data_IF_235485553449
#
_entry.id   IF_235485553449
#
_cell.length_a   1.000
_cell.length_b   1.000
_cell.length_c   1.000
_cell.angle_alpha   90.00
_cell.angle_beta   90.00
_cell.angle_gamma   90.00
#
_symmetry.space_group_name_H-M   'P 1'
#
loop_
_entity.id
_entity.type
_entity.pdbx_description
1 polymer ?
#
# COMPACT_ATOMS: atom_id res chain seq x y z
N UNK A 1 -10.08 -9.58 -13.69
CA UNK A 1 -9.57 -8.28 -14.27
C UNK A 1 -8.53 -8.15 -14.64
N UNK A 2 -8.44 -7.46 -15.55
CA UNK A 2 -6.87 -7.27 -16.88
C UNK A 2 -6.17 -6.65 -16.08
N UNK A 3 -5.18 -6.55 -16.94
CA UNK A 3 -4.15 -5.87 -15.84
C UNK A 3 -3.86 -4.49 -16.34
N UNK A 4 -4.85 -3.99 -17.28
CA UNK A 4 -4.98 -2.87 -18.01
C UNK A 4 -6.05 -2.14 -17.01
N UNK A 5 -7.05 -2.31 -16.91
CA UNK A 5 -8.15 -2.11 -16.03
C UNK A 5 -7.53 -1.97 -14.65
N UNK A 6 -6.11 -2.60 -13.65
CA UNK A 6 -5.96 -1.89 -12.71
C UNK A 6 -4.97 -0.69 -12.71
N UNK A 7 -4.41 -0.97 -14.15
CA UNK A 7 -3.36 0.19 -14.55
C UNK A 7 -4.31 1.46 -14.76
N UNK A 8 -5.32 1.15 -15.05
CA UNK A 8 -6.06 2.77 -15.29
C UNK A 8 -6.77 3.14 -14.36
N UNK A 9 -7.08 2.05 -13.25
CA UNK A 9 -8.30 2.74 -11.34
C UNK A 9 -6.64 3.24 -11.32
N UNK A 10 -5.29 2.57 -10.96
CA UNK A 10 -4.22 3.01 -10.02
C UNK A 10 -3.76 4.49 -10.51
N UNK A 11 -3.70 4.56 -12.25
CA UNK A 11 -3.21 6.45 -12.83
C UNK A 11 -4.66 6.97 -12.29
N UNK A 12 -5.76 7.04 -12.37
CA UNK A 12 -7.26 7.86 -11.82
C UNK A 12 -6.56 8.03 -9.90
N UNK A 13 -6.48 6.97 -9.31
CA UNK A 13 -6.02 7.46 -8.03
C UNK A 13 -4.79 8.11 -8.08
N UNK A 14 -4.03 8.10 -8.70
CA UNK A 14 -2.67 9.18 -8.88
C UNK A 14 -2.60 10.28 -9.44
N UNK A 15 -4.08 10.85 -10.12
CA UNK A 15 -4.23 11.84 -10.89
C UNK A 15 -2.97 12.92 -10.44
N UNK A 16 -2.98 13.57 -9.49
CA UNK A 16 -2.39 14.59 -8.68
C UNK A 16 -0.88 13.98 -8.51
N UNK A 17 -0.63 13.37 -8.70
CA UNK A 17 0.92 12.69 -8.20
C UNK A 17 1.60 11.95 -9.37
N UNK A 18 2.35 12.94 -10.37
CA UNK A 18 3.92 12.33 -11.24
C UNK A 18 4.62 11.06 -10.80
N UNK A 19 5.28 11.21 -9.23
CA UNK A 19 5.69 10.36 -8.45
C UNK A 19 5.00 9.03 -8.11
N UNK A 20 3.78 9.33 -7.82
CA UNK A 20 2.78 8.82 -7.37
C UNK A 20 2.38 7.44 -8.69
N UNK A 21 1.82 7.60 -10.03
CA UNK A 21 2.20 7.14 -10.72
C UNK A 21 2.88 6.34 -11.80
N UNK A 22 4.08 7.07 -11.09
CA UNK A 22 5.66 6.53 -11.59
C UNK A 22 5.76 5.12 -10.96
N UNK A 23 5.98 5.33 -9.41
CA UNK A 23 5.86 4.20 -8.71
C UNK A 23 4.49 2.92 -8.79
N UNK A 24 3.58 3.50 -8.91
CA UNK A 24 3.10 2.31 -8.81
C UNK A 24 2.70 1.62 -10.15
N UNK A 25 3.09 2.01 -11.56
CA UNK A 25 2.87 1.35 -12.54
C UNK A 25 4.40 0.94 -12.30
N UNK A 26 5.51 1.01 -12.10
CA UNK A 26 6.53 0.06 -12.11
C UNK A 26 6.54 -1.31 -10.81
N UNK A 27 5.92 -0.91 -10.18
CA UNK A 27 5.24 -1.96 -9.34
C UNK A 27 4.38 -2.88 -9.85
N UNK A 28 3.45 -2.54 -10.61
CA UNK A 28 2.55 -3.41 -11.09
C UNK A 28 3.12 -4.03 -11.83
N UNK A 29 3.93 -3.57 -12.95
CA UNK A 29 4.87 -4.26 -13.66
C UNK A 29 6.09 -5.42 -13.22
N UNK A 30 6.59 -4.60 -12.38
CA UNK A 30 7.73 -5.55 -12.01
C UNK A 30 6.73 -6.82 -10.74
N UNK A 31 5.93 -6.37 -10.72
CA UNK A 31 4.54 -7.56 -9.52
C UNK A 31 4.45 -8.60 -11.00
N UNK A 32 3.71 -8.47 -11.67
CA UNK A 32 3.77 -9.59 -13.30
C UNK A 32 4.17 -9.97 -13.83
N UNK A 33 5.61 -9.47 -13.87
CA UNK A 33 7.45 -10.28 -14.10
C UNK A 33 7.08 -10.98 -12.99
N UNK A 34 7.33 -10.83 -11.81
CA UNK A 34 7.04 -11.75 -10.42
C UNK A 34 6.49 -13.00 -10.60
N UNK A 35 5.07 -12.49 -10.87
CA UNK A 35 3.86 -13.44 -10.73
C UNK A 35 4.01 -14.65 -12.25
N UNK A 36 4.73 -14.43 -13.12
CA UNK A 36 5.20 -14.39 -14.53
C UNK A 36 6.54 -15.42 -14.35
N UNK A 37 6.98 -15.52 -13.25
CA UNK A 37 8.88 -15.77 -13.21
C UNK A 37 9.10 -16.72 -14.37
N UNK A 38 8.04 -17.91 -14.20
CA UNK A 38 8.39 -19.39 -14.17
C UNK A 38 8.00 -19.50 -16.19
N UNK A 39 7.45 -18.52 -16.48
CA UNK A 39 7.13 -18.30 -18.15
C UNK A 39 8.91 -17.80 -18.70
N UNK A 40 9.51 -18.77 -19.46
CA UNK A 40 10.70 -18.20 -20.31
C UNK A 40 10.76 -17.11 -20.88
N UNK A 41 9.41 -17.03 -21.66
CA UNK A 41 9.03 -15.66 -22.35
C UNK A 41 9.16 -14.31 -21.19
N UNK A 42 9.30 -14.49 -19.56
CA UNK A 42 9.84 -13.55 -19.18
C UNK A 42 10.96 -13.69 -18.40
N UNK A 43 11.58 -14.09 -19.15
CA UNK A 43 13.20 -14.31 -18.61
C UNK A 43 13.77 -12.73 -18.63
N UNK A 44 13.44 -11.67 -19.44
CA UNK A 44 13.60 -11.00 -19.46
C UNK A 44 12.88 -9.57 -18.57
N UNK A 45 11.95 -10.34 -17.70
CA UNK A 45 11.31 -9.69 -16.72
C UNK A 45 12.37 -9.52 -15.26
N UNK A 46 13.58 -10.21 -15.28
CA UNK A 46 14.72 -9.97 -14.55
C UNK A 46 15.11 -8.79 -14.09
N UNK A 47 15.40 -8.25 -15.58
CA UNK A 47 15.84 -6.61 -15.79
C UNK A 47 14.84 -5.68 -14.84
N UNK A 48 13.94 -5.92 -15.33
CA UNK A 48 12.01 -5.01 -15.37
C UNK A 48 12.25 -5.12 -13.49
N UNK A 49 12.57 -6.26 -12.98
CA UNK A 49 12.65 -5.83 -11.41
C UNK A 49 14.22 -5.48 -10.67
N UNK A 50 14.89 -5.51 -10.98
CA UNK A 50 16.30 -5.29 -11.22
C UNK A 50 16.05 -3.84 -10.86
N UNK A 51 15.40 -3.22 -12.67
CA UNK A 51 15.13 -2.08 -12.46
C UNK A 51 14.36 -1.17 -11.25
N UNK A 52 13.05 -1.59 -10.89
CA UNK A 52 12.55 -1.85 -10.02
C UNK A 52 12.95 -1.48 -8.35
N UNK A 53 13.61 -2.50 -8.21
CA UNK A 53 14.42 -2.51 -6.69
C UNK A 53 15.49 -1.48 -6.57
N UNK A 54 16.50 -0.85 -7.98
CA UNK A 54 17.56 -0.25 -7.78
C UNK A 54 17.11 1.09 -7.96
N UNK A 55 15.98 1.43 -8.86
CA UNK A 55 15.08 3.02 -8.91
C UNK A 55 14.29 3.45 -7.93
N UNK A 56 13.41 2.53 -7.48
CA UNK A 56 12.57 2.72 -6.96
C UNK A 56 12.33 2.04 -5.35
N UNK A 57 13.11 1.24 -5.16
CA UNK A 57 13.04 0.58 -3.70
C UNK A 57 14.16 1.04 -3.04
N UNK A 58 15.56 1.55 -3.52
CA UNK A 58 16.65 2.07 -2.69
C UNK A 58 16.72 3.56 -3.58
N UNK A 59 17.07 4.16 -4.82
CA UNK A 59 17.22 5.20 -5.35
C UNK A 59 15.60 6.21 -4.82
N UNK A 60 14.59 5.82 -4.60
CA UNK A 60 13.39 6.62 -3.97
C UNK A 60 13.28 6.33 -2.79
N UNK A 61 13.93 5.45 -1.97
CA UNK A 61 13.48 4.57 -0.84
C UNK A 61 11.90 4.55 -0.46
N UNK A 62 11.54 3.62 -1.17
CA UNK A 62 10.06 3.09 -1.11
C UNK A 62 10.87 1.68 -1.27
N UNK A 63 10.15 1.18 0.16
CA UNK A 63 10.49 -0.71 0.43
C UNK A 63 8.91 -1.04 0.16
N UNK A 64 8.52 -1.39 -1.38
CA UNK A 64 7.06 -1.57 -1.68
C UNK A 64 7.50 -3.38 -2.63
N UNK A 65 7.77 -4.08 -2.10
CA UNK A 65 8.08 -5.39 -2.43
C UNK A 65 7.38 -5.52 -3.68
N UNK A 66 7.63 -6.18 -4.90
CA UNK A 66 6.50 -6.40 -6.05
C UNK A 66 6.27 -7.86 -6.05
N UNK A 67 6.14 -8.34 -4.61
CA UNK A 67 5.25 -9.95 -4.64
C UNK A 67 4.03 -9.43 -3.59
N UNK A 68 4.15 -8.31 -2.85
CA UNK A 68 2.99 -7.81 -2.11
C UNK A 68 1.76 -7.81 -2.88
N UNK A 69 0.66 -8.32 -2.20
CA UNK A 69 -0.36 -8.37 -2.58
C UNK A 69 -1.24 -7.77 -2.89
N UNK A 70 -1.75 -6.61 -3.47
CA UNK A 70 -2.13 -5.11 -3.22
C UNK A 70 -2.85 -5.16 -4.33
N UNK A 71 -4.92 -4.47 -3.97
CA UNK A 71 -5.57 -4.36 -4.72
C UNK A 71 -5.64 -2.75 -5.57
N UNK A 72 -6.80 -2.88 -6.77
CA UNK A 72 -6.62 -1.82 -7.66
C UNK A 72 -6.74 -0.09 -6.84
N UNK A 73 -6.39 0.56 -8.05
CA UNK A 73 -6.42 2.13 -7.27
C UNK A 73 -5.32 2.65 -6.47
N UNK A 74 -4.56 1.63 -6.33
CA UNK A 74 -3.38 1.74 -5.03
C UNK A 74 -3.29 3.45 -5.35
N UNK A 75 -2.75 4.56 -4.38
CA UNK A 75 -2.70 5.74 -4.50
C UNK A 75 -1.36 6.09 -3.66
N UNK A 76 0.09 5.92 -4.01
CA UNK A 76 1.30 6.74 -3.15
C UNK A 76 1.23 8.24 -3.24
N UNK A 77 0.69 8.81 -2.35
CA UNK A 77 1.33 10.77 -1.99
C UNK A 77 2.63 9.86 -1.44
N UNK A 78 3.89 11.06 -2.49
CA UNK A 78 4.81 10.80 -1.70
C UNK A 78 5.89 9.80 -1.92
N UNK A 79 5.56 8.54 -1.11
CA UNK A 79 6.40 7.31 -0.89
C UNK A 79 7.55 7.46 -0.45
N UNK A 80 8.39 8.43 -0.17
CA UNK A 80 9.46 8.01 0.41
C UNK A 80 9.28 7.94 1.96
N UNK A 81 10.46 6.89 1.98
CA UNK A 81 10.13 5.83 3.80
C UNK A 81 8.79 5.09 4.04
N UNK A 82 8.15 5.35 2.67
CA UNK A 82 7.17 4.03 3.16
C UNK A 82 7.95 2.54 2.97
N UNK A 83 7.75 1.57 4.32
CA UNK A 83 8.42 0.59 4.36
C UNK A 83 6.59 -0.35 4.65
N UNK A 84 6.89 -1.63 3.17
CA UNK A 84 6.10 -2.64 3.91
C UNK A 84 6.36 -4.12 3.76
N UNK A 85 5.90 -4.68 4.88
CA UNK A 85 6.37 -6.15 4.83
C UNK A 85 5.19 -6.80 3.44
N UNK A 86 6.23 -7.44 2.86
CA UNK A 86 5.68 -7.79 1.63
C UNK A 86 4.38 -9.37 2.11
N UNK A 87 4.32 -10.03 3.08
CA UNK A 87 3.25 -10.79 3.64
C UNK A 87 1.65 -9.73 4.07
N UNK A 88 2.28 -8.24 3.94
CA UNK A 88 0.74 -7.58 3.97
C UNK A 88 -0.06 -7.86 2.74
N UNK A 89 -1.82 -7.57 3.28
CA UNK A 89 -2.69 -7.59 2.17
C UNK A 89 -3.43 -6.41 2.25
N UNK A 90 -3.48 -5.56 0.69
CA UNK A 90 -3.92 -4.34 0.52
C UNK A 90 -4.90 -4.32 -0.29
N UNK A 91 -6.11 -3.98 0.33
CA UNK A 91 -7.26 -4.04 -0.37
C UNK A 91 -7.55 -3.11 -1.85
N UNK A 92 -8.63 -2.91 -2.10
CA UNK A 92 -8.92 -1.61 -3.29
C UNK A 92 -8.73 -0.36 -2.83
N UNK A 93 -8.37 0.86 -3.76
CA UNK A 93 -8.55 2.14 -3.50
C UNK A 93 -8.08 2.53 -2.38
N UNK A 94 -6.46 1.74 -1.49
CA UNK A 94 -5.82 2.18 -0.89
C UNK A 94 -4.97 3.58 -0.49
N UNK A 95 -4.96 4.57 -0.27
CA UNK A 95 -4.25 5.09 0.01
C UNK A 95 -2.64 5.55 0.81
N UNK A 96 -1.69 5.38 0.30
CA UNK A 96 -0.51 5.50 1.32
C UNK A 96 0.55 6.64 1.44
N UNK A 97 0.62 6.81 2.41
CA UNK A 97 1.57 8.46 2.64
C UNK A 97 3.01 8.21 2.81
N UNK A 98 4.08 9.09 2.59
CA UNK A 98 5.42 8.92 3.33
C UNK A 98 5.82 8.76 4.38
N UNK A 99 6.38 7.79 4.76
CA UNK A 99 7.54 7.25 6.57
C UNK A 99 6.44 6.47 6.90
N UNK A 100 5.54 5.46 6.40
CA UNK A 100 4.54 5.09 6.50
C UNK A 100 5.35 3.41 6.74
N UNK A 101 4.94 2.93 8.19
CA UNK A 101 5.92 1.32 8.14
C UNK A 101 4.72 0.41 8.53
N UNK A 102 4.24 -0.79 7.26
CA UNK A 102 3.60 -2.00 7.78
C UNK A 102 4.32 -2.84 7.84
N UNK A 103 3.55 -3.36 8.86
CA UNK A 103 4.47 -5.08 8.68
C UNK A 103 4.12 -5.92 10.04
N UNK A 104 4.71 -7.07 10.13
CA UNK A 104 4.73 -7.96 11.33
C UNK A 104 5.22 -6.61 12.75
N UNK A 105 4.83 -7.51 14.10
CA UNK A 105 5.49 -6.93 15.11
C UNK A 105 6.92 -7.62 15.44
N UNK A 106 6.67 -8.69 15.01
CA UNK A 106 8.19 -9.22 15.56
C UNK A 106 8.34 -10.39 14.49
N UNK A 107 9.79 -11.18 13.96
CA UNK A 107 10.20 -12.01 12.87
C UNK A 107 9.28 -13.16 13.19
N UNK A 108 8.80 -13.57 12.05
CA UNK A 108 8.02 -14.74 12.10
C UNK A 108 6.13 -14.50 12.34
N UNK A 109 6.07 -13.30 13.01
CA UNK A 109 4.74 -12.77 13.02
C UNK A 109 3.78 -12.77 11.88
N UNK A 110 2.69 -12.59 12.14
CA UNK A 110 1.42 -12.11 11.13
C UNK A 110 2.08 -10.86 10.42
N UNK A 111 1.16 -10.11 9.67
CA UNK A 111 0.98 -9.15 9.12
C UNK A 111 -0.33 -8.43 9.04
N UNK A 112 -0.51 -7.01 8.66
CA UNK A 112 -1.92 -6.49 8.75
C UNK A 112 -2.30 -6.96 7.49
N UNK A 113 -3.65 -7.00 7.22
CA UNK A 113 -4.65 -6.98 6.17
C UNK A 113 -5.27 -5.82 6.30
N UNK A 114 -5.59 -5.02 5.59
CA UNK A 114 -5.85 -3.65 5.41
C UNK A 114 -7.01 -3.73 4.21
N UNK A 115 -8.64 -3.13 4.68
CA UNK A 115 -9.27 -3.15 3.64
C UNK A 115 -9.33 -2.49 2.76
N UNK A 116 -10.66 -2.49 1.97
CA UNK A 116 -10.78 -1.39 1.03
C UNK A 116 -11.12 0.14 1.38
N UNK A 117 -10.92 1.27 0.19
CA UNK A 117 -10.80 2.27 0.65
C UNK A 117 -10.38 3.05 1.73
N UNK A 118 -9.14 2.28 2.12
CA UNK A 118 -8.49 3.10 3.41
C UNK A 118 -7.55 4.04 3.11
N UNK A 119 -7.40 5.17 4.23
CA UNK A 119 -6.55 6.02 4.17
C UNK A 119 -5.85 5.64 5.24
N UNK A 120 -4.61 5.76 4.46
CA UNK A 120 -2.84 6.02 5.69
C UNK A 120 -2.45 7.25 5.95
N UNK A 121 -2.51 8.25 6.95
CA UNK A 121 -1.40 9.30 6.80
C UNK A 121 -0.20 9.58 6.98
N UNK A 122 0.45 10.20 6.77
CA UNK A 122 1.83 10.32 6.85
C UNK A 122 2.43 9.65 8.27
N UNK A 123 3.68 9.24 8.26
CA UNK A 123 4.60 8.86 9.70
C UNK A 123 3.46 7.79 10.48
N UNK A 124 2.63 7.45 10.13
CA UNK A 124 2.13 5.78 10.56
C UNK A 124 3.11 4.80 10.58
N UNK A 125 2.70 3.75 12.25
CA UNK A 125 3.11 2.62 12.00
C UNK A 125 1.70 1.86 11.97
N UNK A 126 1.88 0.60 11.00
CA UNK A 126 0.57 -0.22 11.55
C UNK A 126 1.17 -1.61 11.62
N UNK A 127 1.30 -2.23 12.70
CA UNK A 127 2.06 -3.65 12.93
C UNK A 127 1.20 -4.72 13.89
N UNK A 128 1.53 -5.94 13.50
CA UNK A 128 0.79 -7.16 13.58
C UNK A 128 -0.13 -7.73 13.03
N UNK A 129 0.02 -8.89 13.27
CA UNK A 129 -1.33 -9.97 12.67
C UNK A 129 -2.71 -8.67 13.13
N UNK A 130 -3.18 -7.97 12.32
CA UNK A 130 -4.18 -7.26 12.75
C UNK A 130 -4.80 -7.01 11.41
N UNK A 131 -6.08 -6.47 11.71
CA UNK A 131 -7.23 -5.65 10.51
C UNK A 131 -7.37 -4.65 10.74
N UNK A 132 -7.48 -4.12 9.20
CA UNK A 132 -7.84 -2.40 9.21
C UNK A 132 -9.55 -2.23 8.71
N UNK A 133 -10.08 -2.34 8.80
CA UNK A 133 -11.79 -2.69 8.08
C UNK A 133 -11.57 -1.45 7.30
N UNK A 134 -12.59 -1.88 6.05
CA UNK A 134 -12.69 -1.15 4.70
C UNK A 134 -13.37 0.61 5.42
N UNK A 135 -12.91 1.80 4.91
CA UNK A 135 -13.45 2.93 4.59
C UNK A 135 -12.75 3.55 6.04
N UNK A 136 -11.87 2.75 6.37
CA UNK A 136 -10.91 3.31 7.66
C UNK A 136 -9.67 4.68 7.48
N UNK A 137 -9.70 5.82 7.99
CA UNK A 137 -8.80 6.84 8.10
C UNK A 137 -7.73 6.63 9.64
N UNK A 138 -6.40 6.04 8.75
CA UNK A 138 -5.80 6.42 9.74
C UNK A 138 -4.99 7.62 9.92
N UNK A 139 -4.97 8.06 11.54
CA UNK A 139 -4.98 10.34 11.10
C UNK A 139 -3.04 9.75 11.05
N UNK A 140 -2.60 10.70 10.92
CA UNK A 140 -1.18 11.27 10.56
C UNK A 140 -0.67 11.27 12.05
N UNK A 141 0.38 10.18 11.74
CA UNK A 141 1.63 9.71 13.39
C UNK A 141 0.60 8.86 14.42
N UNK A 142 -0.09 8.01 13.63
CA UNK A 142 -0.88 6.91 14.55
C UNK A 142 -0.23 6.10 14.47
N UNK A 143 -0.38 5.26 15.56
CA UNK A 143 0.30 3.78 15.64
C UNK A 143 -0.58 2.67 15.81
N UNK A 144 -0.82 2.38 15.33
CA UNK A 144 -1.90 1.15 15.39
C UNK A 144 -1.29 -0.67 15.24
N UNK A 145 -1.54 -1.23 16.71
CA UNK A 145 -1.12 -2.29 17.06
C UNK A 145 -2.32 -3.41 17.28
N UNK A 146 -3.94 -2.80 17.08
CA UNK A 146 -4.87 -3.38 17.23
C UNK A 146 -5.93 -3.02 16.02
N UNK A 147 -6.80 -4.26 15.77
CA UNK A 147 -7.61 -4.07 14.82
C UNK A 147 -8.48 -2.72 14.63
N UNK A 148 -8.85 -2.59 13.79
CA UNK A 148 -9.43 -0.84 13.15
C UNK A 148 -10.87 -1.57 12.56
N UNK A 149 -11.85 -1.28 13.27
CA UNK A 149 -13.32 -0.88 12.57
C UNK A 149 -13.32 -0.32 11.18
N UNK A 150 -14.37 -1.29 10.47
CA UNK A 150 -14.31 -0.15 9.19
C UNK A 150 -15.42 0.93 9.59
N UNK A 151 -15.32 2.27 8.34
CA UNK A 151 -15.97 3.37 8.43
C UNK A 151 -15.71 3.93 10.02
N UNK A 152 -14.32 4.59 10.15
CA UNK A 152 -14.01 4.79 11.17
C UNK A 152 -12.54 5.80 11.26
N UNK A 153 -12.23 6.70 11.93
CA UNK A 153 -11.16 7.39 11.84
C UNK A 153 -10.40 7.04 13.34
N UNK A 154 -8.88 6.38 13.30
CA UNK A 154 -7.93 6.45 14.36
C UNK A 154 -7.07 7.19 14.69
N UNK A 155 -6.76 7.56 15.87
CA UNK A 155 -5.33 8.65 15.85
C UNK A 155 -4.57 8.39 17.10
N UNK A 156 -3.29 8.84 17.35
CA UNK A 156 -2.55 8.18 18.59
C UNK A 156 -1.41 7.29 18.31
N UNK A 157 -1.30 7.28 19.79
CA UNK A 157 -0.22 6.35 20.38
C UNK A 157 -0.62 5.70 21.60
N UNK A 158 -0.81 4.65 21.57
CA UNK A 158 -1.34 3.67 20.69
C UNK A 158 -2.84 4.38 20.13
N UNK A 159 -3.12 3.79 18.72
CA UNK A 159 -4.13 4.66 17.90
C UNK A 159 -5.36 4.08 18.27
N UNK A 160 -6.30 4.51 18.83
CA UNK A 160 -7.78 4.53 19.56
C UNK A 160 -8.93 5.22 18.60
N UNK A 161 -10.06 4.35 18.26
CA UNK A 161 -10.91 5.29 17.43
C UNK A 161 -11.65 6.75 18.04
N UNK A 162 -11.15 7.71 17.22
CA UNK A 162 -12.10 8.80 17.78
C UNK A 162 -13.49 9.63 16.86
N UNK A 163 -13.59 8.80 15.94
CA UNK A 163 -14.82 9.15 15.05
C UNK A 163 -15.16 8.05 14.24
N UNK A 164 -16.50 7.68 14.53
CA UNK A 164 -17.01 6.61 13.47
C UNK A 164 -17.38 7.49 12.33
N UNK A 165 -17.48 7.20 11.05
CA UNK A 165 -18.08 7.69 9.64
C UNK A 165 -19.33 7.37 9.26
N UNK A 166 -20.78 8.13 9.12
CA UNK A 166 -21.81 7.78 8.96
C UNK A 166 -21.89 7.69 7.46
N UNK A 167 -20.99 7.33 6.61
CA UNK A 167 -21.27 7.24 4.97
C UNK A 167 -19.28 6.77 4.71
N UNK A 168 -18.83 6.08 3.59
CA UNK A 168 -17.93 6.27 2.96
C UNK A 168 -17.36 7.71 2.80
N UNK A 169 -16.41 8.15 3.04
CA UNK A 169 -15.28 8.98 2.77
C UNK A 169 -15.43 8.82 0.94
N UNK A 170 -15.48 9.98 -0.10
CA UNK A 170 -15.20 9.66 -1.16
C UNK A 170 -13.66 9.61 -1.22
N UNK A 171 -13.39 8.80 -2.04
CA UNK A 171 -11.84 8.63 -2.17
C UNK A 171 -11.16 9.89 -2.78
N UNK A 172 -10.06 10.92 -2.38
CA UNK A 172 -9.86 11.83 -2.54
C UNK A 172 -9.36 11.60 -4.04
N UNK A 173 -9.81 12.41 -4.68
CA UNK A 173 -9.79 12.48 -6.64
C UNK A 173 -8.74 13.78 -6.65
#
# INVERSE_FOLDING_TARGET
MSFSEIIKEDRKANAGSVKGRFVVYWFRVASICYIKRKNPLYFLGIFIRVFYKFFVMWGMGIDLEEKTVIGKGLCVYHGQGLVMNNETIVGDYVTLRHNTTIGNARIGGGSPVIGNHVEVGANCVIIGDIKIGDNSIIAAGAIVIKDVPANCIVAGNPARVVKTLDSPTPAAV
#
